data_IF_068067611842
#
_entry.id   IF_068067611842
#
_cell.length_a   1.000
_cell.length_b   1.000
_cell.length_c   1.000
_cell.angle_alpha   90.00
_cell.angle_beta   90.00
_cell.angle_gamma   90.00
#
_symmetry.space_group_name_H-M   'P 1'
#
loop_
_entity.id
_entity.type
_entity.pdbx_description
1 polymer ?
#
# COMPACT_ATOMS: atom_id res chain seq x y z
N UNK A 1 -2.31 10.06 8.46
CA UNK A 1 -2.30 8.66 8.66
C UNK A 1 -0.75 7.95 7.61
N UNK A 2 0.05 7.65 7.72
CA UNK A 2 0.87 7.12 6.82
C UNK A 2 0.46 6.29 5.87
N UNK A 3 0.63 6.42 4.53
CA UNK A 3 0.10 4.96 4.00
C UNK A 3 1.79 3.85 3.50
N UNK A 4 1.04 2.44 3.72
CA UNK A 4 2.25 1.89 3.61
C UNK A 4 1.63 1.13 2.19
N UNK A 5 3.16 0.70 1.42
CA UNK A 5 2.82 0.16 0.25
C UNK A 5 2.98 -1.66 1.02
N UNK A 6 1.81 -1.93 1.29
CA UNK A 6 1.36 -3.20 1.74
C UNK A 6 2.64 -4.91 1.27
N UNK A 7 2.45 -4.72 -0.10
CA UNK A 7 3.46 -5.64 -0.86
C UNK A 7 4.75 -5.02 -0.44
N UNK A 8 5.71 -4.28 0.14
CA UNK A 8 7.06 -3.71 0.55
C UNK A 8 6.68 -4.27 1.90
N UNK A 9 5.67 -3.98 2.62
CA UNK A 9 5.71 -4.68 4.00
C UNK A 9 5.89 -6.12 4.25
N UNK A 10 5.07 -6.87 2.83
CA UNK A 10 4.88 -8.07 3.29
C UNK A 10 6.37 -8.82 2.82
N UNK A 11 7.02 -8.28 2.11
CA UNK A 11 8.40 -8.35 0.99
C UNK A 11 9.31 -8.16 2.71
N UNK A 12 9.24 -7.01 3.19
CA UNK A 12 10.37 -7.08 4.26
C UNK A 12 10.37 -8.03 5.55
N UNK A 13 9.07 -8.29 6.07
CA UNK A 13 8.35 -9.49 6.60
C UNK A 13 8.66 -10.62 6.35
N UNK A 14 8.95 -11.00 5.17
CA UNK A 14 9.22 -12.27 4.53
C UNK A 14 11.06 -12.39 4.88
N UNK A 15 11.59 -11.22 4.63
CA UNK A 15 12.81 -11.69 5.05
C UNK A 15 13.45 -11.96 6.63
N UNK A 16 12.44 -11.47 7.20
CA UNK A 16 12.72 -11.16 8.07
C UNK A 16 12.50 -12.51 8.59
N UNK A 17 11.11 -12.89 8.30
CA UNK A 17 10.45 -14.71 8.53
C UNK A 17 11.86 -15.94 8.18
N UNK A 18 12.71 -15.64 7.04
CA UNK A 18 13.23 -16.37 6.53
C UNK A 18 15.14 -16.66 7.79
N UNK A 19 15.14 -15.18 8.02
CA UNK A 19 16.43 -14.74 9.19
C UNK A 19 16.02 -15.24 10.40
N UNK A 20 15.01 -15.51 10.73
CA UNK A 20 14.16 -16.75 12.20
C UNK A 20 13.64 -17.58 11.49
N UNK A 21 14.01 -18.37 10.42
CA UNK A 21 13.56 -19.62 10.34
C UNK A 21 14.22 -20.69 11.21
N UNK A 22 13.50 -22.06 11.88
CA UNK A 22 14.70 -22.76 12.62
C UNK A 22 15.47 -23.67 11.71
N UNK A 23 16.45 -23.76 12.56
CA UNK A 23 17.74 -24.42 11.78
C UNK A 23 17.44 -25.67 12.20
N UNK A 24 17.52 -27.14 11.51
CA UNK A 24 18.26 -28.15 12.21
C UNK A 24 19.15 -28.26 13.11
N UNK A 25 19.99 -27.27 12.92
CA UNK A 25 21.37 -27.44 14.08
C UNK A 25 20.99 -26.87 15.53
N UNK A 26 19.94 -25.79 15.72
CA UNK A 26 19.35 -25.66 16.88
C UNK A 26 19.23 -26.28 17.69
N UNK A 27 19.49 -26.30 19.30
CA UNK A 27 19.05 -26.83 20.10
C UNK A 27 17.23 -27.75 20.32
N UNK A 28 16.66 -28.00 21.16
CA UNK A 28 15.42 -27.98 21.42
C UNK A 28 14.67 -27.08 21.52
N UNK A 29 15.60 -26.49 22.49
CA UNK A 29 14.98 -25.23 22.99
C UNK A 29 14.71 -23.96 22.39
N UNK A 30 15.51 -23.81 21.85
CA UNK A 30 15.95 -22.66 20.50
C UNK A 30 15.48 -22.57 19.21
N UNK A 31 14.97 -23.65 19.11
CA UNK A 31 13.95 -24.84 17.78
C UNK A 31 12.51 -24.13 18.23
N UNK A 32 12.65 -24.39 19.04
CA UNK A 32 10.96 -24.24 19.94
C UNK A 32 10.58 -22.23 19.87
N UNK A 33 11.74 -21.48 19.75
CA UNK A 33 11.56 -20.41 20.20
C UNK A 33 11.68 -19.45 18.62
N UNK A 34 12.80 -19.94 17.85
CA UNK A 34 12.32 -20.16 16.22
C UNK A 34 11.35 -20.14 15.44
N UNK A 35 10.55 -21.13 15.44
CA UNK A 35 9.83 -21.64 15.04
C UNK A 35 8.13 -20.90 15.84
N UNK A 36 8.46 -20.42 17.28
CA UNK A 36 7.42 -19.19 17.68
C UNK A 36 7.28 -18.29 16.55
N UNK A 37 8.48 -17.55 16.49
CA UNK A 37 8.57 -16.28 16.44
C UNK A 37 8.04 -16.30 14.51
N UNK A 38 9.33 -17.09 13.75
CA UNK A 38 9.03 -17.46 12.32
C UNK A 38 7.09 -17.51 12.33
N UNK A 39 6.49 -18.35 13.17
CA UNK A 39 4.94 -18.83 12.77
C UNK A 39 4.30 -17.44 12.93
N UNK A 40 4.71 -16.04 14.12
CA UNK A 40 3.98 -14.91 14.50
C UNK A 40 4.18 -14.34 13.43
N UNK A 41 5.26 -13.89 12.65
CA UNK A 41 5.57 -13.25 11.22
C UNK A 41 4.69 -13.87 10.07
N UNK A 42 4.65 -15.00 10.01
CA UNK A 42 3.65 -15.44 8.96
C UNK A 42 1.73 -15.12 9.82
N UNK A 43 1.59 -14.98 10.82
CA UNK A 43 0.43 -14.55 11.03
C UNK A 43 0.20 -13.27 10.83
N UNK A 44 1.58 -12.13 11.45
CA UNK A 44 1.63 -11.16 10.77
C UNK A 44 1.28 -10.61 9.42
N UNK A 45 1.78 -11.32 8.33
CA UNK A 45 1.96 -11.21 6.69
C UNK A 45 0.11 -11.75 6.47
N UNK A 46 -0.55 -12.45 6.95
CA UNK A 46 -1.57 -12.86 7.01
C UNK A 46 -2.52 -11.97 6.89
N UNK A 47 -2.29 -11.33 8.35
CA UNK A 47 -3.28 -10.26 8.46
C UNK A 47 -3.10 -8.64 7.92
N UNK A 48 -2.26 -8.74 7.04
CA UNK A 48 -1.75 -7.61 6.18
C UNK A 48 -2.65 -8.02 4.72
N UNK A 49 -2.51 -9.29 4.34
CA UNK A 49 -2.82 -9.58 2.96
C UNK A 49 -4.79 -9.83 3.37
N UNK A 50 -5.18 -10.04 4.28
CA UNK A 50 -6.98 -9.97 4.85
C UNK A 50 -7.15 -8.40 5.21
N UNK A 51 -6.35 -7.29 5.28
CA UNK A 51 -6.73 -5.92 5.37
C UNK A 51 -7.63 -5.58 3.44
N UNK A 52 -8.27 -4.62 3.76
CA UNK A 52 -8.79 -4.26 2.39
C UNK A 52 -8.09 -3.20 2.20
N UNK A 53 -7.53 -2.82 0.99
CA UNK A 53 -6.69 -2.03 0.43
C UNK A 53 -7.67 -0.44 0.62
N UNK A 54 -6.97 0.53 1.66
CA UNK A 54 -7.24 1.52 2.29
C UNK A 54 -7.34 2.82 0.85
N UNK A 55 -6.75 2.63 0.24
CA UNK A 55 -6.99 2.98 -1.15
C UNK A 55 -6.67 2.52 -2.54
N UNK A 56 -7.85 2.47 -3.04
CA UNK A 56 -8.38 1.96 -4.62
C UNK A 56 -8.13 2.91 -5.48
N UNK A 57 -7.17 2.65 -6.00
CA UNK A 57 -6.93 3.89 -7.62
C UNK A 57 -7.55 3.84 -8.37
N UNK A 58 -8.68 2.64 -8.68
CA UNK A 58 -9.49 2.66 -9.89
C UNK A 58 -10.80 3.25 -9.12
N UNK A 59 -10.86 2.94 -8.02
CA UNK A 59 -12.71 3.58 -7.43
C UNK A 59 -12.14 5.29 -7.11
N UNK A 60 -11.03 5.89 -7.10
CA UNK A 60 -11.19 7.29 -6.95
C UNK A 60 -10.65 7.45 -8.28
N UNK A 61 -10.17 7.24 -9.58
CA UNK A 61 -10.15 7.37 -10.69
C UNK A 61 -11.60 7.55 -10.96
N UNK A 62 -12.53 6.81 -10.45
CA UNK A 62 -14.32 6.80 -11.37
C UNK A 62 -14.52 7.53 -10.55
N UNK A 63 -14.46 8.12 -9.32
CA UNK A 63 -14.90 9.60 -8.63
C UNK A 63 -14.71 10.59 -8.84
N UNK A 64 -13.27 10.55 -9.94
CA UNK A 64 -12.61 12.09 -10.01
C UNK A 64 -13.38 12.03 -11.80
N UNK A 65 -13.36 11.13 -12.52
CA UNK A 65 -14.55 10.90 -13.62
C UNK A 65 -16.10 11.42 -13.30
N UNK A 66 -16.46 10.95 -12.75
CA UNK A 66 -17.80 11.29 -12.01
C UNK A 66 -17.91 12.91 -11.64
N UNK A 67 -17.27 13.40 -10.56
CA UNK A 67 -17.41 14.67 -10.20
C UNK A 67 -16.69 15.27 -10.93
N UNK A 68 -15.63 14.91 -12.31
CA UNK A 68 -15.48 16.00 -13.49
C UNK A 68 -16.68 16.54 -13.45
N UNK A 69 -17.00 18.13 -13.52
CA UNK A 69 -17.91 19.13 -14.32
C UNK A 69 -17.33 19.35 -15.77
N UNK A 70 -18.38 19.25 -16.95
CA UNK A 70 -17.59 20.12 -17.96
C UNK A 70 -17.63 21.45 -17.93
N UNK A 71 -16.55 22.07 -17.01
CA UNK A 71 -16.34 23.20 -16.78
C UNK A 71 -15.88 23.99 -18.28
N UNK A 72 -17.02 24.64 -19.09
CA UNK A 72 -16.83 25.87 -19.55
C UNK A 72 -15.87 26.67 -18.67
N UNK A 73 -15.47 26.96 -19.28
CA UNK A 73 -14.54 28.19 -18.48
C UNK A 73 -14.64 29.39 -18.45
N UNK A 74 -15.81 30.18 -18.13
CA UNK A 74 -16.41 31.23 -17.28
C UNK A 74 -15.60 32.14 -16.43
N UNK A 75 -14.85 32.71 -16.73
CA UNK A 75 -14.66 33.91 -15.98
C UNK A 75 -13.45 33.63 -14.72
N UNK A 76 -13.13 32.34 -14.10
CA UNK A 76 -12.24 32.89 -13.32
C UNK A 76 -10.57 32.85 -13.66
N UNK A 77 -10.18 33.94 -12.65
CA UNK A 77 -9.43 34.53 -12.70
C UNK A 77 -7.87 33.83 -12.54
N UNK A 78 -8.00 32.97 -11.60
CA UNK A 78 -6.72 32.04 -11.04
C UNK A 78 -6.11 30.59 -12.08
N UNK A 79 -5.22 31.71 -12.38
CA UNK A 79 -4.76 30.47 -13.34
C UNK A 79 -4.10 28.62 -12.86
N UNK A 80 -4.01 28.36 -11.70
CA UNK A 80 -3.79 27.18 -10.74
C UNK A 80 -4.55 26.36 -10.05
N UNK A 81 -5.78 27.10 -10.16
CA UNK A 81 -6.64 25.74 -9.51
C UNK A 81 -7.43 25.21 -10.40
N UNK A 82 -7.27 24.93 -11.46
CA UNK A 82 -8.09 23.75 -12.52
C UNK A 82 -6.54 22.82 -13.48
N UNK A 83 -6.94 21.66 -12.97
CA UNK A 83 -5.90 20.89 -13.71
C UNK A 83 -7.30 19.87 -14.37
N UNK A 84 -6.67 19.36 -15.99
CA UNK A 84 -7.39 18.71 -16.01
C UNK A 84 -7.79 17.36 -15.94
N UNK A 85 -8.70 16.69 -16.02
CA UNK A 85 -9.29 15.44 -15.60
C UNK A 85 -8.20 14.27 -15.98
N UNK A 86 -7.87 14.38 -17.02
CA UNK A 86 -6.79 13.62 -17.21
C UNK A 86 -5.63 13.39 -16.59
N UNK A 87 -4.95 14.58 -16.17
CA UNK A 87 -3.45 14.73 -15.65
C UNK A 87 -4.18 14.65 -13.68
N UNK A 88 -5.38 14.80 -13.63
CA UNK A 88 -5.94 14.68 -12.28
C UNK A 88 -5.44 13.02 -11.51
N UNK A 89 -6.20 12.18 -12.74
CA UNK A 89 -6.00 10.53 -12.79
C UNK A 89 -4.71 10.34 -12.54
N UNK A 90 -3.81 10.87 -13.48
CA UNK A 90 -2.17 10.29 -13.58
C UNK A 90 -1.55 10.77 -12.64
N UNK A 91 -2.12 11.81 -11.79
CA UNK A 91 -1.49 12.16 -10.21
C UNK A 91 -1.57 10.92 -9.30
N UNK A 92 -2.88 11.08 -9.11
CA UNK A 92 -3.57 9.47 -8.44
C UNK A 92 -2.74 8.33 -8.71
N UNK A 93 -2.30 7.94 -9.89
CA UNK A 93 -1.55 6.73 -10.27
C UNK A 93 -0.53 6.61 -10.11
N UNK A 94 0.30 7.74 -10.70
CA UNK A 94 1.60 8.42 -9.90
C UNK A 94 1.84 8.28 -8.20
N UNK A 95 1.03 7.87 -7.49
CA UNK A 95 0.69 8.46 -5.90
C UNK A 95 1.28 9.63 -5.76
N UNK A 96 1.35 10.49 -6.38
CA UNK A 96 1.80 12.05 -5.64
C UNK A 96 2.93 12.34 -5.49
N UNK A 97 4.37 11.74 -6.40
CA UNK A 97 5.41 11.75 -6.19
C UNK A 97 6.08 12.60 -6.30
N UNK A 98 6.99 13.84 -6.12
CA UNK A 98 7.36 15.18 -6.72
C UNK A 98 8.21 13.73 -7.91
#
# INVERSE_FOLDING_TARGET
MRLIDADKLIMALNDYALTEAPDERECAGERRISSAVYSAIQNCMKAVEEQPTAFDVEKVTDEILRASCIARPMGWNRKREIIETHTAIEIVKSGGVE
#
